data_IF_819059106701
#
_entry.id   IF_819059106701
#
_cell.length_a   1.000
_cell.length_b   1.000
_cell.length_c   1.000
_cell.angle_alpha   90.00
_cell.angle_beta   90.00
_cell.angle_gamma   90.00
#
_symmetry.space_group_name_H-M   'P 1'
#
loop_
_entity.id
_entity.type
_entity.pdbx_description
1 polymer ?
#
# COMPACT_ATOMS: atom_id res chain seq x y z
N UNK A 1 -27.10 34.05 37.15
CA UNK A 1 -26.08 34.61 37.63
C UNK A 1 -25.26 34.24 38.43
N UNK A 2 -23.75 34.42 38.49
CA UNK A 2 -22.81 33.51 38.78
C UNK A 2 -22.61 33.25 40.33
N UNK A 3 -22.34 32.41 41.08
CA UNK A 3 -21.03 32.09 42.28
C UNK A 3 -21.17 31.31 43.19
N UNK A 4 -20.32 30.44 43.16
CA UNK A 4 -18.74 29.85 43.57
C UNK A 4 -18.90 29.52 44.82
N UNK A 5 -18.49 28.53 45.43
CA UNK A 5 -17.30 28.66 46.51
C UNK A 5 -17.19 27.05 46.84
N UNK A 6 -16.18 26.41 46.93
CA UNK A 6 -15.21 25.38 47.71
C UNK A 6 -15.62 24.63 48.72
N UNK A 7 -15.07 23.08 48.59
CA UNK A 7 -14.66 22.22 49.76
C UNK A 7 -13.28 21.32 49.59
N UNK A 8 -12.20 21.79 50.40
CA UNK A 8 -10.85 22.24 50.41
C UNK A 8 -10.47 20.74 51.50
N UNK A 9 -9.42 20.26 51.14
CA UNK A 9 -8.98 19.14 51.92
C UNK A 9 -8.27 17.91 51.24
N UNK A 10 -7.45 17.08 51.26
CA UNK A 10 -5.87 17.38 52.57
C UNK A 10 -4.62 17.34 51.63
N UNK A 11 -3.15 17.74 52.32
CA UNK A 11 -1.75 17.11 51.61
C UNK A 11 -1.82 16.02 52.43
N UNK A 12 -1.16 14.96 51.14
CA UNK A 12 0.00 14.02 52.08
C UNK A 12 1.17 13.94 50.99
N UNK A 13 2.09 14.28 52.03
CA UNK A 13 3.42 14.00 51.32
C UNK A 13 4.18 12.57 52.09
N UNK A 14 4.58 11.92 51.89
CA UNK A 14 6.24 11.48 52.06
C UNK A 14 6.63 10.48 50.87
N UNK A 15 7.70 11.15 50.83
CA UNK A 15 9.06 10.07 49.38
C UNK A 15 9.60 8.76 50.69
N UNK A 16 10.06 8.15 49.64
CA UNK A 16 11.55 7.39 49.86
C UNK A 16 11.97 6.53 48.86
N UNK A 17 12.74 7.00 47.64
CA UNK A 17 13.71 6.57 46.97
C UNK A 17 14.80 5.28 47.53
N UNK A 18 14.82 4.25 46.72
CA UNK A 18 15.56 3.52 46.83
C UNK A 18 16.49 3.20 45.57
N UNK A 19 17.65 3.73 45.56
CA UNK A 19 18.72 2.82 44.44
C UNK A 19 19.29 1.96 44.71
N UNK A 20 19.33 0.86 44.28
CA UNK A 20 20.37 -0.12 44.47
C UNK A 20 20.74 -0.57 42.92
N UNK A 21 22.01 0.17 43.03
CA UNK A 21 23.30 -0.59 42.04
C UNK A 21 24.07 -1.75 42.61
N UNK A 22 24.11 -2.98 41.34
CA UNK A 22 24.67 -3.98 41.85
C UNK A 22 24.87 -4.07 40.58
N UNK A 23 26.19 -4.33 40.40
CA UNK A 23 27.50 -5.33 39.42
C UNK A 23 27.63 -6.77 40.21
N UNK A 24 28.04 -7.42 39.08
CA UNK A 24 28.99 -8.59 39.28
C UNK A 24 28.63 -9.45 38.35
N UNK A 25 29.48 -10.39 37.39
CA UNK A 25 30.12 -11.30 36.95
C UNK A 25 29.37 -12.09 36.43
N UNK A 26 29.42 -12.62 34.75
CA UNK A 26 29.17 -13.78 34.03
C UNK A 26 29.18 -14.86 34.74
N UNK A 27 28.37 -15.56 34.37
CA UNK A 27 28.48 -16.85 33.93
C UNK A 27 27.63 -17.37 33.02
N UNK A 28 28.27 -18.20 32.13
CA UNK A 28 27.61 -18.99 30.85
C UNK A 28 26.85 -20.26 31.67
N UNK A 29 25.23 -20.31 30.72
CA UNK A 29 24.95 -21.38 30.92
C UNK A 29 24.18 -22.14 29.39
N UNK A 30 24.73 -23.32 29.17
CA UNK A 30 24.60 -23.82 27.12
C UNK A 30 23.45 -24.52 27.55
N UNK A 31 22.24 -23.71 27.62
CA UNK A 31 20.55 -24.49 27.06
C UNK A 31 20.03 -24.88 25.74
N UNK A 32 21.21 -25.84 25.49
CA UNK A 32 20.29 -26.69 23.90
C UNK A 32 19.10 -26.05 23.74
N UNK A 33 17.89 -25.67 23.11
CA UNK A 33 17.03 -25.74 22.63
C UNK A 33 16.89 -25.90 20.79
N UNK A 34 16.93 -27.55 20.64
CA UNK A 34 16.83 -28.03 19.68
C UNK A 34 15.71 -28.18 18.11
N UNK A 35 16.17 -28.49 17.64
CA UNK A 35 15.17 -28.39 16.02
C UNK A 35 14.75 -27.67 15.31
N UNK A 36 15.44 -27.20 14.55
CA UNK A 36 15.45 -26.17 13.00
C UNK A 36 16.63 -25.83 12.46
N UNK A 37 17.19 -26.25 11.70
CA UNK A 37 18.07 -25.13 10.89
C UNK A 37 17.54 -24.79 9.78
N UNK A 38 16.46 -23.54 9.82
CA UNK A 38 16.39 -22.69 9.00
C UNK A 38 17.11 -21.30 9.34
N UNK A 39 18.22 -21.15 8.25
CA UNK A 39 18.76 -19.95 8.01
C UNK A 39 18.18 -18.90 8.43
N UNK A 40 18.81 -18.20 9.62
CA UNK A 40 18.12 -16.79 9.67
C UNK A 40 17.44 -15.78 8.88
N UNK A 41 16.65 -15.79 8.01
CA UNK A 41 16.29 -15.34 6.94
C UNK A 41 16.39 -13.38 7.51
N UNK A 42 17.34 -12.89 7.12
CA UNK A 42 17.93 -11.68 7.22
C UNK A 42 17.36 -10.73 5.81
N UNK A 43 15.92 -9.90 6.59
CA UNK A 43 15.75 -8.49 5.99
C UNK A 43 16.67 -7.45 6.08
N UNK A 44 16.93 -6.86 4.44
CA UNK A 44 17.40 -5.46 4.49
C UNK A 44 16.86 -4.50 4.75
N UNK A 45 17.58 -3.94 5.14
CA UNK A 45 16.57 -2.31 5.54
C UNK A 45 17.90 -1.33 5.45
N UNK A 46 16.59 -0.16 5.01
CA UNK A 46 17.47 0.71 4.21
C UNK A 46 17.29 1.52 4.19
N UNK A 47 17.20 3.33 3.04
CA UNK A 47 16.39 4.03 3.20
C UNK A 47 16.56 4.66 1.92
N UNK A 48 14.50 5.10 1.14
CA UNK A 48 14.61 5.57 -0.27
C UNK A 48 14.16 6.95 -0.20
N UNK A 49 14.53 8.20 -0.66
CA UNK A 49 14.44 9.20 -0.67
C UNK A 49 14.18 9.80 1.41
N UNK A 50 14.89 9.06 2.13
CA UNK A 50 14.21 9.25 3.01
C UNK A 50 13.39 8.68 4.28
N UNK A 51 12.96 8.09 3.08
CA UNK A 51 11.51 6.82 3.74
C UNK A 51 12.10 5.67 4.58
N UNK A 52 11.65 4.54 5.43
CA UNK A 52 12.24 3.23 5.00
C UNK A 52 11.78 2.50 4.19
N UNK A 53 13.00 1.81 4.29
CA UNK A 53 12.97 0.41 3.11
C UNK A 53 13.27 -0.36 2.95
N UNK A 54 12.35 -1.75 2.63
CA UNK A 54 12.98 -3.02 2.98
C UNK A 54 13.08 -3.77 1.52
N UNK A 55 13.80 -4.85 1.66
CA UNK A 55 13.57 -5.75 0.84
C UNK A 55 12.75 -6.93 0.84
N UNK A 56 11.76 -6.86 1.90
CA UNK A 56 10.84 -7.78 2.57
C UNK A 56 9.31 -7.10 2.52
N UNK A 57 8.14 -7.28 2.25
CA UNK A 57 7.08 -6.70 2.22
C UNK A 57 6.18 -7.25 3.57
N UNK A 58 6.18 -8.53 3.84
CA UNK A 58 5.49 -9.30 4.77
C UNK A 58 5.81 -8.95 6.02
N UNK A 59 4.59 -8.69 6.98
CA UNK A 59 4.83 -8.68 8.12
C UNK A 59 3.53 -8.81 8.90
N UNK A 60 4.16 -9.65 10.42
CA UNK A 60 2.99 -9.87 11.43
C UNK A 60 2.28 -8.84 11.63
N UNK A 61 1.36 -8.99 13.03
CA UNK A 61 0.28 -7.58 13.68
C UNK A 61 0.96 -7.03 14.28
N UNK A 62 2.37 -7.59 14.90
CA UNK A 62 3.19 -6.80 15.66
C UNK A 62 3.83 -5.85 14.78
N UNK A 63 3.56 -5.85 13.54
CA UNK A 63 4.88 -4.88 12.76
C UNK A 63 6.24 -5.34 12.58
N UNK A 64 6.49 -6.44 12.86
CA UNK A 64 7.71 -7.33 12.59
C UNK A 64 7.68 -8.01 11.13
N UNK A 65 8.96 -8.20 10.71
CA UNK A 65 8.81 -8.67 9.51
C UNK A 65 8.56 -10.34 9.24
N UNK A 66 8.21 -10.95 8.23
CA UNK A 66 7.58 -12.59 8.61
C UNK A 66 7.65 -12.98 7.38
N UNK A 67 8.18 -13.90 7.15
CA UNK A 67 8.07 -14.58 5.83
C UNK A 67 6.77 -15.41 5.42
N UNK A 68 5.76 -15.55 6.45
CA UNK A 68 4.35 -15.84 6.60
C UNK A 68 3.71 -15.53 7.09
N UNK A 69 3.91 -14.20 7.00
CA UNK A 69 3.14 -12.36 7.46
C UNK A 69 2.15 -12.60 6.66
N UNK A 70 0.91 -12.00 7.11
CA UNK A 70 -0.36 -11.96 6.58
C UNK A 70 -0.36 -10.29 6.07
N UNK A 71 0.68 -9.48 6.93
CA UNK A 71 -0.07 -7.56 6.90
C UNK A 71 0.98 -7.38 5.28
N UNK A 72 1.06 -6.33 4.21
CA UNK A 72 1.82 -5.64 3.57
C UNK A 72 1.90 -4.67 3.93
N UNK A 73 3.47 -4.50 4.13
CA UNK A 73 3.49 -3.31 4.84
C UNK A 73 3.54 -2.94 6.19
N UNK A 74 4.44 -1.83 7.06
CA UNK A 74 4.72 -2.01 8.96
C UNK A 74 3.18 -1.80 9.13
N UNK A 75 2.26 -0.50 8.39
CA UNK A 75 1.49 0.30 8.61
C UNK A 75 1.99 1.74 9.36
N UNK A 76 3.14 1.60 8.51
CA UNK A 76 3.77 2.76 8.92
C UNK A 76 3.08 3.46 7.58
N UNK A 77 2.68 5.16 7.97
CA UNK A 77 2.05 5.54 6.67
C UNK A 77 2.86 5.70 5.33
N UNK A 78 3.74 5.67 5.07
CA UNK A 78 5.10 5.36 4.39
C UNK A 78 6.01 4.63 4.03
N UNK A 79 5.67 3.46 3.51
CA UNK A 79 6.77 2.13 3.45
C UNK A 79 7.53 2.05 2.22
N UNK A 80 8.32 1.59 2.09
CA UNK A 80 8.69 1.40 1.05
C UNK A 80 9.53 -0.11 0.57
N UNK A 81 9.26 -0.73 -0.49
CA UNK A 81 9.67 -2.22 -0.85
C UNK A 81 10.28 -2.16 -1.88
N UNK A 82 11.62 -2.27 -1.94
CA UNK A 82 12.47 -2.76 -2.76
C UNK A 82 13.10 -3.83 -3.00
N UNK A 83 12.75 -4.73 -2.76
CA UNK A 83 12.41 -6.39 -3.17
C UNK A 83 11.69 -6.59 -4.05
N UNK A 84 12.02 -8.13 -4.62
CA UNK A 84 11.31 -9.10 -5.55
C UNK A 84 10.54 -9.89 -4.89
N UNK A 85 9.13 -10.11 -4.37
CA UNK A 85 8.29 -11.40 -4.04
C UNK A 85 7.37 -11.82 -4.43
N UNK A 86 7.07 -12.88 -4.22
CA UNK A 86 5.52 -13.37 -4.61
C UNK A 86 4.94 -13.65 -3.20
N UNK A 87 4.14 -12.89 -3.58
CA UNK A 87 2.45 -13.50 -2.30
C UNK A 87 1.97 -14.56 -2.46
N UNK A 88 1.98 -15.97 -1.64
CA UNK A 88 0.98 -16.71 -2.26
C UNK A 88 -0.67 -16.72 -1.91
N UNK A 89 -1.34 -17.71 -2.73
CA UNK A 89 -2.53 -17.68 -2.29
C UNK A 89 -3.15 -17.41 -0.83
N UNK A 90 -4.04 -16.57 -0.55
CA UNK A 90 -4.09 -15.75 0.56
C UNK A 90 -5.38 -15.03 0.85
N UNK A 91 -5.65 -14.63 2.24
CA UNK A 91 -5.93 -13.51 2.14
C UNK A 91 -4.57 -12.43 3.38
N UNK A 92 -4.67 -11.42 2.83
CA UNK A 92 -3.58 -10.13 3.14
C UNK A 92 -4.47 -8.83 3.65
N UNK A 93 -4.12 -8.54 4.66
CA UNK A 93 -4.10 -6.71 5.11
C UNK A 93 -2.98 -5.93 4.87
N UNK A 94 -3.49 -4.91 3.68
CA UNK A 94 -2.26 -3.97 3.52
C UNK A 94 -2.65 -2.78 4.37
N UNK A 95 -1.53 -2.72 4.48
CA UNK A 95 -1.08 -0.74 5.92
C UNK A 95 -0.55 -0.08 5.53
N UNK A 96 -0.78 1.41 5.36
CA UNK A 96 -0.19 2.24 5.18
C UNK A 96 0.04 2.64 3.65
N UNK A 97 0.83 3.30 3.09
CA UNK A 97 1.24 3.32 1.90
C UNK A 97 2.56 2.89 1.53
N UNK A 98 1.97 1.70 0.38
CA UNK A 98 3.28 0.74 0.23
C UNK A 98 3.77 1.12 -0.89
N UNK A 99 5.15 1.31 -0.91
CA UNK A 99 5.74 1.93 -2.24
C UNK A 99 6.88 0.74 -2.88
N UNK A 100 6.40 0.27 -4.41
CA UNK A 100 7.07 -0.71 -5.02
C UNK A 100 8.19 0.10 -5.68
N UNK A 101 8.81 -0.07 -5.24
CA UNK A 101 10.27 1.51 -5.80
C UNK A 101 10.77 0.67 -7.32
N UNK A 102 11.40 1.20 -7.69
CA UNK A 102 12.27 1.43 -8.62
C UNK A 102 13.01 0.14 -9.25
N UNK A 103 13.06 -1.05 -9.79
CA UNK A 103 13.52 -2.05 -9.99
C UNK A 103 12.89 -3.19 -8.94
N UNK A 104 11.97 -2.95 -7.93
CA UNK A 104 11.17 -4.02 -6.93
C UNK A 104 10.10 -4.21 -7.92
N UNK A 105 9.52 -5.57 -7.53
CA UNK A 105 8.86 -6.20 -8.00
C UNK A 105 7.73 -7.05 -7.00
N UNK A 106 6.32 -6.97 -6.95
CA UNK A 106 5.04 -7.52 -6.22
C UNK A 106 4.62 -8.22 -7.18
N UNK A 107 4.55 -9.69 -7.38
CA UNK A 107 3.52 -10.50 -7.27
C UNK A 107 2.97 -11.46 -6.64
N UNK A 108 1.67 -11.63 -7.28
CA UNK A 108 0.55 -11.61 -6.30
C UNK A 108 0.00 -13.06 -7.37
N UNK A 109 -0.39 -13.93 -6.56
CA UNK A 109 -0.96 -15.57 -6.91
C UNK A 109 -2.16 -15.07 -6.92
N UNK A 110 -2.64 -16.37 -8.25
CA UNK A 110 -4.35 -16.10 -8.42
C UNK A 110 -5.51 -16.42 -7.15
N UNK A 111 -6.40 -15.98 -7.13
CA UNK A 111 -7.57 -16.12 -6.17
C UNK A 111 -6.87 -15.55 -5.18
N UNK A 112 -5.95 -14.18 -4.81
CA UNK A 112 -5.55 -13.96 -3.27
C UNK A 112 -6.36 -12.55 -3.27
N UNK A 113 -7.04 -12.40 -1.60
CA UNK A 113 -7.82 -11.65 -1.68
C UNK A 113 -7.04 -10.28 -1.08
N UNK A 114 -6.45 -9.11 -1.10
CA UNK A 114 -6.16 -8.38 -0.13
C UNK A 114 -7.15 -6.97 0.45
N UNK A 115 -6.41 -6.93 1.75
CA UNK A 115 -8.15 -6.02 2.41
C UNK A 115 -7.02 -4.46 2.54
N UNK A 116 -7.46 -3.54 2.13
CA UNK A 116 -7.19 -2.29 2.41
C UNK A 116 -7.45 -1.59 3.84
N UNK A 117 -6.48 -1.35 4.97
CA UNK A 117 -7.11 -1.13 6.21
C UNK A 117 -7.33 0.57 5.87
N UNK A 118 -8.20 0.64 6.66
CA UNK A 118 -8.98 1.64 6.59
C UNK A 118 -7.88 3.27 7.49
N UNK A 119 -8.06 2.81 8.42
CA UNK A 119 -7.26 3.25 9.56
C UNK A 119 -6.45 4.32 8.93
N UNK A 120 -5.23 3.29 8.33
CA UNK A 120 -3.96 3.87 7.44
C UNK A 120 -3.96 4.34 5.88
N UNK A 121 -5.42 4.35 5.41
CA UNK A 121 -5.57 4.82 4.57
C UNK A 121 -5.02 4.30 3.16
N UNK A 122 -4.93 2.83 3.13
CA UNK A 122 -4.15 1.96 2.86
C UNK A 122 -3.72 2.12 1.12
N UNK A 123 -2.47 1.86 0.35
CA UNK A 123 -2.72 2.51 -0.76
C UNK A 123 -1.16 1.32 -1.51
N UNK A 124 -1.53 1.18 -2.10
CA UNK A 124 -0.43 -0.04 -3.43
C UNK A 124 0.19 0.63 -4.22
N UNK A 125 1.24 1.40 -4.38
CA UNK A 125 1.06 2.35 -5.49
C UNK A 125 2.98 1.82 -6.35
N UNK A 126 3.01 1.45 -7.43
CA UNK A 126 4.12 1.10 -7.88
C UNK A 126 4.75 2.43 -8.51
N UNK A 127 5.85 2.64 -7.81
CA UNK A 127 6.91 3.82 -8.93
C UNK A 127 7.34 3.63 -10.42
N UNK A 128 8.03 4.71 -10.44
CA UNK A 128 8.77 4.67 -11.99
C UNK A 128 9.90 3.24 -12.04
N UNK A 129 9.49 2.44 -12.32
CA UNK A 129 10.30 0.86 -12.69
C UNK A 129 10.01 0.22 -11.62
N UNK A 130 9.24 0.34 -11.14
CA UNK A 130 8.36 -0.63 -9.82
C UNK A 130 7.40 -1.54 -10.55
N UNK A 131 7.11 -2.46 -9.82
CA UNK A 131 5.97 -3.08 -10.84
C UNK A 131 5.69 -4.14 -9.87
N UNK A 132 4.21 -4.03 -10.41
CA UNK A 132 2.74 -5.37 -9.54
C UNK A 132 2.28 -6.25 -11.22
N UNK A 133 2.57 -7.31 -10.46
CA UNK A 133 2.29 -8.19 -11.32
C UNK A 133 0.94 -9.53 -10.88
N UNK A 134 -0.30 -8.89 -10.67
CA UNK A 134 -1.52 -9.25 -10.69
C UNK A 134 -2.29 -10.09 -11.71
N UNK A 135 -1.54 -11.66 -11.74
CA UNK A 135 -2.60 -11.81 -13.27
C UNK A 135 -3.70 -13.47 -12.48
N UNK A 136 -4.71 -12.72 -12.03
CA UNK A 136 -5.97 -13.99 -11.72
C UNK A 136 -6.34 -14.48 -13.11
N UNK A 137 -7.12 -15.09 -12.59
CA UNK A 137 -7.94 -16.01 -14.06
C UNK A 137 -9.63 -15.93 -13.72
N UNK A 138 -10.35 -16.16 -14.24
CA UNK A 138 -11.78 -16.11 -14.54
C UNK A 138 -12.33 -16.94 -13.15
N UNK A 139 -11.57 -17.67 -12.99
CA UNK A 139 -12.16 -18.83 -11.70
C UNK A 139 -11.61 -18.51 -10.56
N UNK A 140 -10.42 -17.44 -10.39
CA UNK A 140 -9.78 -16.98 -9.17
C UNK A 140 -9.16 -15.73 -9.41
N UNK A 141 -9.98 -14.56 -9.40
CA UNK A 141 -9.44 -13.36 -9.53
C UNK A 141 -9.06 -13.01 -8.26
N UNK A 142 -7.88 -12.06 -8.34
CA UNK A 142 -7.58 -10.95 -7.35
C UNK A 142 -8.46 -10.02 -6.95
N UNK A 143 -8.59 -9.80 -5.88
CA UNK A 143 -9.76 -9.08 -5.25
C UNK A 143 -8.55 -8.18 -4.11
N UNK A 144 -9.12 -6.47 -4.58
CA UNK A 144 -8.57 -5.78 -3.77
C UNK A 144 -9.82 -5.31 -3.23
N UNK A 145 -10.21 -5.33 -1.92
CA UNK A 145 -11.31 -4.68 -1.13
C UNK A 145 -10.96 -3.72 -0.12
N UNK A 146 -11.80 -3.36 0.99
CA UNK A 146 -12.24 -2.89 2.26
C UNK A 146 -11.77 -3.88 3.22
N UNK A 147 -11.40 -3.74 4.29
CA UNK A 147 -11.05 -4.75 5.08
C UNK A 147 -12.01 -4.83 6.29
N UNK A 148 -13.26 -3.56 6.09
CA UNK A 148 -14.37 -3.42 6.83
C UNK A 148 -15.63 -4.69 6.70
N UNK A 149 -16.08 -5.18 7.61
CA UNK A 149 -16.84 -6.15 7.77
C UNK A 149 -18.15 -6.20 6.52
N UNK A 150 -18.63 -7.14 6.14
CA UNK A 150 -19.26 -7.10 4.92
C UNK A 150 -21.08 -6.71 5.46
N UNK A 151 -21.24 -5.91 4.68
CA UNK A 151 -22.42 -4.77 5.06
C UNK A 151 -21.90 -3.47 5.63
N UNK A 152 -20.89 -3.22 6.13
CA UNK A 152 -20.46 -1.84 7.06
C UNK A 152 -19.28 -1.37 5.61
N UNK A 153 -18.39 -2.11 4.23
CA UNK A 153 -17.99 -1.24 3.73
C UNK A 153 -18.34 -0.13 3.42
N UNK A 154 -17.75 1.20 2.82
CA UNK A 154 -17.90 1.89 1.94
C UNK A 154 -17.24 2.46 0.80
N UNK A 155 -17.47 3.30 0.06
CA UNK A 155 -16.38 4.23 -0.81
C UNK A 155 -15.22 4.61 -0.18
N UNK A 156 -14.18 4.63 -0.04
CA UNK A 156 -13.13 5.81 0.34
C UNK A 156 -12.70 5.00 1.48
N UNK A 157 -12.76 3.38 1.78
CA UNK A 157 -12.14 2.44 2.71
C UNK A 157 -10.80 2.71 3.09
N UNK A 158 -10.15 2.42 1.58
CA UNK A 158 -8.51 2.09 1.25
C UNK A 158 -8.50 3.06 0.19
N UNK A 159 -7.21 3.47 -0.29
CA UNK A 159 -6.43 4.57 -1.17
C UNK A 159 -6.85 4.20 -2.56
N UNK A 160 -6.28 3.02 -2.85
CA UNK A 160 -6.42 2.39 -4.46
C UNK A 160 -5.52 1.79 -4.87
N UNK A 161 -4.60 1.76 -6.02
CA UNK A 161 -3.94 1.11 -6.83
C UNK A 161 -3.57 1.86 -7.72
N UNK A 162 -2.03 2.89 -7.42
CA UNK A 162 -1.22 3.64 -8.35
C UNK A 162 -0.13 2.86 -9.29
N UNK A 163 -0.37 3.09 -10.05
CA UNK A 163 0.82 2.79 -10.97
C UNK A 163 1.62 4.20 -11.87
N UNK A 164 2.71 4.14 -11.55
CA UNK A 164 3.62 5.71 -12.37
C UNK A 164 4.49 4.83 -13.39
N UNK A 165 4.48 5.35 -14.03
CA UNK A 165 5.59 5.03 -15.50
C UNK A 165 5.94 5.81 -15.92
N UNK A 166 6.89 5.54 -16.82
CA UNK A 166 8.00 6.28 -17.43
C UNK A 166 7.67 6.83 -19.04
N UNK A 167 6.28 6.53 -19.69
CA UNK A 167 5.82 7.27 -20.77
C UNK A 167 5.71 8.63 -20.72
N UNK A 168 5.75 8.89 -22.10
CA UNK A 168 5.26 10.44 -22.22
C UNK A 168 3.74 11.22 -21.57
N UNK A 169 3.98 12.14 -21.31
CA UNK A 169 2.65 13.18 -20.98
C UNK A 169 2.83 14.87 -21.58
N UNK A 170 1.98 15.13 -21.55
CA UNK A 170 1.69 16.63 -21.62
C UNK A 170 2.70 17.89 -21.32
N UNK A 171 2.75 17.04 -19.67
CA UNK A 171 3.17 17.89 -18.67
C UNK A 171 5.02 17.48 -18.15
N UNK A 172 5.55 16.88 -18.98
CA UNK A 172 6.61 16.29 -18.77
C UNK A 172 6.84 15.26 -17.35
N UNK A 173 7.03 15.90 -16.32
CA UNK A 173 7.30 14.95 -15.31
C UNK A 173 6.19 15.72 -14.12
N UNK A 174 5.13 14.96 -13.40
CA UNK A 174 4.05 15.41 -12.34
C UNK A 174 4.44 14.73 -11.40
N UNK A 175 4.03 15.19 -9.62
CA UNK A 175 4.12 14.22 -8.98
C UNK A 175 2.62 13.84 -9.16
N UNK A 176 2.54 12.61 -8.52
CA UNK A 176 1.14 11.86 -9.08
C UNK A 176 -0.14 12.65 -7.70
N UNK A 177 -1.44 12.92 -8.36
CA UNK A 177 -2.13 13.09 -6.89
C UNK A 177 -2.37 12.00 -6.05
N UNK A 178 -3.18 13.01 -4.85
CA UNK A 178 -3.90 12.29 -4.23
C UNK A 178 -2.59 12.33 -2.65
N UNK A 179 -1.70 12.66 -3.14
CA UNK A 179 -0.58 13.05 -1.84
C UNK A 179 0.59 11.88 -1.69
N UNK A 180 0.34 11.35 -2.18
CA UNK A 180 2.19 10.24 -2.99
C UNK A 180 3.19 11.42 -2.45
N UNK A 181 4.54 11.11 -2.66
CA UNK A 181 5.56 11.00 -3.32
C UNK A 181 6.14 10.75 -4.53
N UNK A 182 5.20 9.88 -5.08
CA UNK A 182 5.46 9.16 -6.44
C UNK A 182 5.92 10.41 -7.39
N UNK A 183 6.43 9.89 -8.60
CA UNK A 183 6.42 11.16 -9.71
C UNK A 183 6.01 10.06 -11.22
N UNK A 184 5.59 10.48 -12.05
CA UNK A 184 5.57 9.57 -13.24
C UNK A 184 5.73 10.97 -14.29
N UNK A 185 5.65 10.04 -15.64
CA UNK A 185 6.31 10.75 -16.59
C UNK A 185 7.87 10.47 -16.91
N UNK A 186 8.21 10.76 -18.60
CA UNK A 186 9.13 10.17 -19.13
C UNK A 186 9.38 10.33 -20.37
N UNK A 187 10.01 9.63 -21.22
CA UNK A 187 10.19 9.24 -22.73
C UNK A 187 9.97 8.03 -23.38
N UNK A 188 9.94 6.90 -22.40
CA UNK A 188 9.41 5.89 -22.73
C UNK A 188 8.05 5.07 -22.64
N UNK A 189 7.94 5.90 -24.21
CA UNK A 189 6.22 4.76 -24.20
C UNK A 189 5.86 3.22 -24.05
N UNK A 190 7.82 2.58 -24.24
CA UNK A 190 7.23 1.65 -24.09
C UNK A 190 7.69 0.78 -22.79
N UNK A 191 7.31 2.18 -21.76
CA UNK A 191 7.91 1.53 -20.12
C UNK A 191 6.63 0.43 -19.92
N UNK A 192 7.08 -0.55 -18.88
CA UNK A 192 6.49 -1.97 -17.83
C UNK A 192 6.46 -1.43 -16.41
N UNK A 193 4.82 -1.10 -16.10
CA UNK A 193 4.82 -0.96 -14.58
C UNK A 193 4.43 -2.06 -14.21
N UNK A 194 3.98 -3.20 -15.03
CA UNK A 194 3.67 -4.65 -14.34
C UNK A 194 2.65 -5.01 -15.44
N UNK A 195 1.59 -6.24 -15.00
CA UNK A 195 0.61 -6.69 -15.21
C UNK A 195 -1.15 -6.86 -14.35
N UNK A 196 -2.00 -6.15 -14.76
CA UNK A 196 -2.92 -6.80 -13.77
C UNK A 196 -3.95 -7.45 -15.14
N UNK A 197 -4.41 -8.65 -14.21
CA UNK A 197 -5.60 -8.97 -15.19
C UNK A 197 -5.92 -9.92 -14.39
N UNK A 198 -7.57 -10.27 -14.77
CA UNK A 198 -8.81 -10.47 -14.11
C UNK A 198 -8.63 -10.03 -12.36
N UNK A 199 -8.61 -8.99 -12.51
CA UNK A 199 -8.42 -8.11 -11.15
C UNK A 199 -9.83 -7.04 -10.62
N UNK A 200 -10.24 -7.65 -9.50
CA UNK A 200 -11.29 -6.84 -8.87
C UNK A 200 -10.83 -5.82 -7.78
N UNK A 201 -11.09 -4.43 -7.83
CA UNK A 201 -10.88 -3.67 -7.06
C UNK A 201 -12.11 -2.46 -6.51
N UNK A 202 -12.46 -2.52 -4.97
CA UNK A 202 -13.29 -2.75 -4.59
C UNK A 202 -12.97 -1.33 -3.54
N UNK A 203 -14.59 -0.87 -3.39
CA UNK A 203 -14.30 0.08 -2.12
C UNK A 203 -13.63 1.19 -1.77
N UNK A 204 -12.23 1.46 -2.56
CA UNK A 204 -11.10 2.38 -3.14
C UNK A 204 -12.13 3.39 -3.16
N UNK A 205 -10.79 5.04 -2.89
CA UNK A 205 -11.12 6.26 -3.47
C UNK A 205 -10.84 7.18 -2.54
N UNK A 206 -10.27 6.60 -1.42
CA UNK A 206 -9.71 7.32 -0.72
C UNK A 206 -9.41 9.13 -0.72
N UNK A 207 -10.12 10.18 -0.06
CA UNK A 207 -10.08 11.28 -0.29
C UNK A 207 -8.90 12.18 0.67
N UNK A 208 -7.52 12.35 0.23
CA UNK A 208 -6.59 13.05 0.76
C UNK A 208 -7.11 14.12 1.41
N UNK A 209 -7.07 15.38 -0.09
CA UNK A 209 -7.27 16.67 0.69
C UNK A 209 -8.88 16.35 -0.30
N UNK A 210 -9.56 18.19 0.61
CA UNK A 210 -10.75 18.63 -0.89
C UNK A 210 -10.30 18.67 -2.16
N UNK A 211 -10.71 18.31 -2.61
CA UNK A 211 -10.62 17.80 -4.61
C UNK A 211 -9.42 17.66 -4.50
N UNK A 212 -9.06 16.39 -4.15
CA UNK A 212 -7.38 15.78 -4.77
C UNK A 212 -7.88 14.29 -3.76
N UNK A 213 -8.33 13.50 -4.56
CA UNK A 213 -8.67 12.24 -4.29
C UNK A 213 -7.45 10.89 -4.42
N UNK A 214 -7.42 9.81 -4.26
CA UNK A 214 -6.63 8.68 -4.63
C UNK A 214 -8.05 8.16 -5.19
N UNK A 215 -7.81 7.53 -6.38
CA UNK A 215 -9.02 6.84 -7.53
C UNK A 215 -9.43 5.40 -6.95
N UNK A 216 -9.62 4.18 -7.84
CA UNK A 216 -9.47 3.13 -8.06
C UNK A 216 -8.56 2.57 -8.39
N UNK A 217 -8.13 3.03 -9.50
CA UNK A 217 -7.07 2.28 -10.16
C UNK A 217 -6.82 3.77 -11.26
N UNK A 218 -5.15 4.52 -10.33
CA UNK A 218 -4.91 5.23 -11.18
C UNK A 218 -3.31 5.18 -12.07
N UNK A 219 -3.49 5.71 -13.51
CA UNK A 219 -2.12 5.79 -13.97
C UNK A 219 -1.02 6.90 -14.39
N UNK A 220 -0.60 6.82 -13.90
CA UNK A 220 0.11 7.85 -13.87
C UNK A 220 1.57 7.48 -15.13
N UNK A 221 1.36 7.73 -16.12
CA UNK A 221 2.16 7.66 -17.22
C UNK A 221 2.30 6.42 -17.88
N UNK A 222 1.60 5.50 -17.67
CA UNK A 222 1.73 4.04 -17.70
C UNK A 222 2.22 3.95 -18.97
N UNK A 223 3.27 2.97 -19.65
CA UNK A 223 3.74 3.01 -20.96
C UNK A 223 2.69 1.31 -21.17
N UNK A 224 2.58 1.12 -23.09
CA UNK A 224 2.18 0.29 -23.68
C UNK A 224 2.74 -1.15 -23.19
N UNK A 225 3.68 -1.35 -22.85
CA UNK A 225 4.45 -2.29 -22.20
C UNK A 225 3.90 -3.23 -20.94
N UNK A 226 2.88 -2.00 -20.37
CA UNK A 226 1.95 -2.88 -19.17
C UNK A 226 0.94 -3.25 -19.48
N UNK A 227 0.38 -4.81 -19.03
CA UNK A 227 -1.11 -4.99 -19.41
C UNK A 227 -1.79 -4.65 -18.66
N UNK A 228 -2.77 -4.06 -18.86
CA UNK A 228 -3.95 -3.80 -18.47
C UNK A 228 -5.49 -4.90 -18.83
N UNK A 229 -5.87 -5.75 -18.20
CA UNK A 229 -7.35 -6.56 -18.91
C UNK A 229 -7.80 -7.13 -17.85
N UNK A 230 -9.41 -6.96 -18.05
CA UNK A 230 -10.24 -8.25 -17.51
C UNK A 230 -10.20 -7.00 -16.18
N UNK A 231 -10.32 -5.95 -15.75
CA UNK A 231 -9.94 -5.06 -14.39
C UNK A 231 -11.43 -4.76 -14.09
N UNK A 232 -11.90 -4.82 -12.75
CA UNK A 232 -13.60 -4.08 -12.66
C UNK A 232 -12.76 -3.64 -11.54
N UNK A 233 -13.79 -2.29 -11.49
CA UNK A 233 -13.71 -1.26 -10.01
C UNK A 233 -14.95 -1.00 -9.69
N UNK A 234 -15.18 -1.15 -8.26
CA UNK A 234 -16.89 -0.88 -8.22
C UNK A 234 -16.91 -0.55 -6.80
N UNK A 235 -17.79 0.78 -6.68
CA UNK A 235 -18.01 1.37 -5.06
C UNK A 235 -16.81 2.06 -4.83
N UNK A 236 -16.13 2.67 -5.67
CA UNK A 236 -14.96 3.90 -5.59
C UNK A 236 -15.93 5.05 -5.07
N UNK A 237 -14.69 5.45 -4.25
CA UNK A 237 -15.48 7.10 -3.57
C UNK A 237 -15.25 8.26 -4.59
N UNK A 238 -14.48 8.06 -5.86
CA UNK A 238 -13.86 8.93 -6.68
C UNK A 238 -13.94 8.16 -7.71
N UNK A 239 -13.10 8.73 -8.76
CA UNK A 239 -12.73 7.72 -10.54
C UNK A 239 -12.57 6.30 -9.88
N UNK A 240 -13.53 5.35 -10.88
CA UNK A 240 -13.06 4.18 -11.15
C UNK A 240 -11.92 4.14 -11.93
N UNK A 241 -11.31 4.98 -12.85
CA UNK A 241 -10.10 4.98 -13.64
C UNK A 241 -9.96 5.55 -13.88
N UNK A 242 -8.50 6.66 -13.94
CA UNK A 242 -8.02 7.40 -14.17
C UNK A 242 -6.59 7.53 -14.47
N UNK A 243 -6.50 7.90 -15.66
CA UNK A 243 -4.99 8.10 -16.44
C UNK A 243 -4.58 9.63 -16.58
N UNK A 244 -3.22 9.73 -16.26
CA UNK A 244 -2.92 11.30 -16.07
C UNK A 244 -1.82 10.74 -16.80
N UNK A 245 -2.20 11.33 -18.59
CA UNK A 245 -0.92 10.55 -19.84
C UNK A 245 -0.60 9.20 -19.73
N UNK A 246 0.23 8.78 -20.45
CA UNK A 246 1.04 7.43 -20.98
C UNK A 246 0.37 7.06 -21.96
N UNK A 247 0.43 5.76 -22.48
CA UNK A 247 0.47 4.81 -23.51
C UNK A 247 -0.40 3.56 -23.49
N UNK A 248 -0.59 3.17 -22.39
CA UNK A 248 -1.16 2.03 -21.80
C UNK A 248 -2.18 1.61 -22.42
N UNK A 249 -2.17 0.66 -23.07
CA UNK A 249 -3.61 0.38 -23.81
C UNK A 249 -4.27 -0.83 -22.42
N UNK A 250 -5.78 -0.37 -22.63
CA UNK A 250 -6.62 -1.42 -21.63
C UNK A 250 -7.85 -2.20 -22.43
N UNK A 251 -8.12 -3.20 -22.11
CA UNK A 251 -9.59 -3.71 -22.31
C UNK A 251 -10.24 -4.77 -21.64
N UNK A 252 -11.24 -4.98 -21.95
CA UNK A 252 -12.43 -5.37 -20.69
C UNK A 252 -12.00 -4.96 -19.68
N UNK A 253 -12.99 -3.62 -18.95
CA UNK A 253 -12.73 -2.88 -18.44
C UNK A 253 -14.04 -2.76 -17.66
N UNK A 254 -14.59 -2.75 -16.58
CA UNK A 254 -15.40 -2.64 -15.75
C UNK A 254 -15.67 -1.50 -14.48
N UNK A 255 -16.49 -0.15 -14.92
CA UNK A 255 -16.71 0.70 -13.78
C UNK A 255 -18.02 0.19 -13.52
N UNK A 256 -18.26 0.28 -11.91
CA UNK A 256 -19.28 0.01 -10.95
C UNK A 256 -19.63 0.48 -10.31
N UNK A 257 -20.77 1.68 -10.06
CA UNK A 257 -20.95 2.59 -8.80
C UNK A 257 -19.74 2.84 -8.30
N UNK A 258 -19.15 3.49 -9.46
CA UNK A 258 -18.36 4.94 -8.92
C UNK A 258 -18.78 6.28 -8.47
N UNK A 259 -18.12 6.79 -7.88
CA UNK A 259 -18.64 8.03 -7.51
C UNK A 259 -18.79 9.36 -7.89
N UNK A 260 -17.88 9.52 -8.67
CA UNK A 260 -17.14 10.48 -9.36
C UNK A 260 -17.17 10.21 -11.20
N UNK A 261 -16.63 9.71 -11.47
CA UNK A 261 -15.87 9.39 -13.35
C UNK A 261 -16.38 8.05 -12.98
N UNK A 262 -16.37 6.97 -14.14
CA UNK A 262 -16.34 5.95 -15.06
C UNK A 262 -14.89 5.71 -15.11
N UNK A 263 -14.81 6.99 -16.07
CA UNK A 263 -12.69 6.60 -16.59
C UNK A 263 -12.76 8.68 -16.62
N UNK A 264 -11.86 8.47 -16.21
CA UNK A 264 -11.49 10.15 -16.69
C UNK A 264 -9.50 9.86 -17.66
N UNK A 265 -9.16 10.75 -17.91
CA UNK A 265 -8.39 11.53 -18.61
C UNK A 265 -7.51 12.28 -19.04
N UNK A 266 -6.41 12.68 -18.45
CA UNK A 266 -5.98 13.76 -18.18
C UNK A 266 -4.28 13.77 -18.63
N UNK A 267 -3.41 14.96 -18.33
CA UNK A 267 -2.16 15.14 -19.24
C UNK A 267 -1.68 14.53 -20.02
N UNK A 268 -2.70 13.97 -21.03
CA UNK A 268 -2.56 13.80 -22.91
C UNK A 268 -2.47 12.57 -23.17
N UNK A 269 -3.45 11.98 -22.23
CA UNK A 269 -3.15 10.02 -22.32
C UNK A 269 -3.42 9.71 -24.08
N UNK A 270 -2.46 9.32 -24.24
CA UNK A 270 -2.44 8.68 -25.96
C UNK A 270 -3.01 6.98 -26.17
N UNK A 271 -2.97 5.85 -25.43
CA UNK A 271 -3.61 5.00 -25.64
C UNK A 271 -3.72 4.03 -24.91
#
# INVERSE_FOLDING_TARGET
MMNKMYFMGCMGILAASALLSSCSSDNDDNGNNGGGNNPSVIYKWTTDGGLKACDHILFSEDGKENANGTEIGNGDQEFVFTGKQTLKKGTYLLKGWVYIADGAELTIEPGTIIKGDKQTKAALIAERGGKLIAKGTAAEPIVFTSEEAAGSRKPGDWGGIILCGKAKNNQTEQQIEGGPRTKHGGTDDADNSGALSYVRIEFAGYPFQKDKEINGLTFGSVGSGTQIDHVQVSYSNDDSFEWFGGTVNCKYLVAYKGWDDDFDTDNGFSG
#
